data_IF_607101016244
#
_entry.id   IF_607101016244
#
_cell.length_a   1.000
_cell.length_b   1.000
_cell.length_c   1.000
_cell.angle_alpha   90.00
_cell.angle_beta   90.00
_cell.angle_gamma   90.00
#
_symmetry.space_group_name_H-M   'P 1'
#
loop_
_entity.id
_entity.type
_entity.pdbx_description
1 polymer ?
#
# COMPACT_ATOMS: atom_id res chain seq x y z
N UNK A 1 6.55 -0.46 -0.40
CA UNK A 1 8.18 -0.76 -1.46
C UNK A 1 7.61 0.78 -2.44
N UNK A 2 7.72 -0.01 -3.73
CA UNK A 2 7.62 0.65 -4.46
C UNK A 2 6.42 1.97 -4.34
N UNK A 3 5.32 1.90 -4.49
CA UNK A 3 4.59 3.26 -4.49
C UNK A 3 4.90 4.28 -3.06
N UNK A 4 5.02 4.01 -1.89
CA UNK A 4 5.89 4.56 -0.86
C UNK A 4 7.17 5.45 -0.76
N UNK A 5 7.97 4.70 -1.47
CA UNK A 5 9.40 5.27 -2.51
C UNK A 5 8.70 6.13 -3.56
N UNK A 6 8.38 5.96 -4.31
CA UNK A 6 8.17 6.61 -5.19
C UNK A 6 7.65 8.02 -5.05
N UNK A 7 6.24 8.06 -3.78
CA UNK A 7 5.54 9.54 -3.26
C UNK A 7 6.69 10.12 -2.10
N UNK A 8 7.50 9.22 -1.46
CA UNK A 8 8.35 9.93 -0.79
C UNK A 8 9.68 10.74 -1.76
N UNK A 9 10.20 9.79 -2.91
CA UNK A 9 11.14 10.43 -3.78
C UNK A 9 10.25 11.94 -4.48
N UNK A 10 9.21 11.75 -5.01
CA UNK A 10 8.77 13.26 -5.69
C UNK A 10 8.23 14.23 -5.07
N UNK A 11 7.70 14.10 -3.89
CA UNK A 11 7.34 14.96 -2.75
C UNK A 11 8.95 15.55 -2.22
N UNK A 12 9.88 14.61 -1.49
CA UNK A 12 10.78 15.24 -1.44
C UNK A 12 11.52 15.99 -2.40
N UNK A 13 11.96 15.98 -3.81
CA UNK A 13 12.26 16.48 -5.36
C UNK A 13 11.58 17.86 -5.07
N UNK A 14 10.25 17.77 -5.04
CA UNK A 14 9.02 18.75 -4.96
C UNK A 14 10.10 20.16 -4.00
N UNK A 15 9.83 19.31 -2.49
CA UNK A 15 10.65 20.47 -1.01
C UNK A 15 11.70 20.62 -1.51
N UNK A 16 12.70 19.59 -2.12
CA UNK A 16 14.39 20.90 -2.65
C UNK A 16 14.14 21.51 -3.64
N UNK A 17 13.17 21.58 -4.51
CA UNK A 17 13.45 22.35 -5.48
C UNK A 17 12.59 23.25 -4.79
N UNK A 18 11.86 24.01 -3.97
CA UNK A 18 10.41 24.66 -3.66
C UNK A 18 9.70 24.88 -3.95
N UNK A 19 9.32 24.10 -4.89
CA UNK A 19 8.09 23.92 -5.08
C UNK A 19 7.02 24.13 -4.48
N UNK A 20 6.98 23.10 -2.99
CA UNK A 20 6.31 23.28 -2.32
C UNK A 20 5.88 24.59 -1.28
N UNK A 21 6.86 24.98 -1.07
CA UNK A 21 7.25 27.02 -0.70
C UNK A 21 6.14 27.78 -2.00
N UNK A 22 6.53 27.51 -2.96
CA UNK A 22 5.85 28.17 -4.32
C UNK A 22 4.46 27.80 -4.18
N UNK A 23 3.81 27.02 -3.59
CA UNK A 23 2.49 26.91 -3.85
C UNK A 23 1.76 27.55 -2.64
N UNK A 24 2.46 27.57 -1.28
CA UNK A 24 1.86 27.97 -0.09
C UNK A 24 2.23 29.98 -0.49
N UNK A 25 3.08 30.23 -1.14
CA UNK A 25 3.24 31.63 -1.95
C UNK A 25 1.93 32.34 -2.60
N UNK A 26 1.80 30.83 -3.42
CA UNK A 26 0.43 31.11 -4.34
C UNK A 26 -0.96 31.01 -3.68
N UNK A 27 -0.94 31.46 -2.35
CA UNK A 27 -2.10 30.91 -1.45
C UNK A 27 -2.92 29.51 -2.02
N UNK A 28 -2.32 28.53 -2.38
CA UNK A 28 -2.47 27.02 -2.37
C UNK A 28 -2.01 26.41 -1.48
N UNK A 29 -3.06 25.63 -0.94
CA UNK A 29 -2.60 24.31 0.51
C UNK A 29 -1.93 23.45 -0.44
N UNK A 30 -0.62 22.99 0.06
CA UNK A 30 0.05 22.00 -0.73
C UNK A 30 -0.24 21.05 -0.19
N UNK A 31 -0.77 20.21 1.00
CA UNK A 31 -1.26 19.71 1.68
C UNK A 31 -1.97 19.02 0.87
N UNK A 32 -3.50 19.79 0.82
CA UNK A 32 -5.27 19.53 -0.04
C UNK A 32 -4.60 19.30 -1.25
N UNK A 33 -3.62 19.89 -2.19
CA UNK A 33 -3.09 19.48 -3.62
C UNK A 33 -2.60 18.38 -3.78
N UNK A 34 -1.21 17.96 -3.11
CA UNK A 34 -0.62 17.12 -3.13
C UNK A 34 -0.77 16.17 -2.75
N UNK A 35 -1.06 15.59 -1.47
CA UNK A 35 -1.22 14.82 -0.05
C UNK A 35 -2.64 14.02 -0.44
N UNK A 36 -2.94 14.96 -0.34
CA UNK A 36 -4.89 14.50 -0.02
C UNK A 36 -5.32 13.57 -1.67
N UNK A 37 -4.79 13.65 -2.79
CA UNK A 37 -5.29 13.41 -3.97
C UNK A 37 -4.81 11.83 -4.06
N UNK A 38 -3.42 11.78 -3.32
CA UNK A 38 -2.39 10.51 -3.41
C UNK A 38 -3.24 9.72 -2.52
N UNK A 39 -3.11 9.88 -1.32
CA UNK A 39 -3.82 9.11 -0.32
C UNK A 39 -5.50 8.35 -0.72
N UNK A 40 -6.16 9.37 -1.24
CA UNK A 40 -7.25 8.85 -2.16
C UNK A 40 -7.04 7.53 -3.08
N UNK A 41 -5.82 7.82 -4.17
CA UNK A 41 -5.91 7.04 -4.94
C UNK A 41 -4.88 5.59 -4.45
N UNK A 42 -4.18 5.69 -3.53
CA UNK A 42 -3.64 4.67 -2.34
C UNK A 42 -4.71 3.89 -1.75
N UNK A 43 -5.84 4.29 -1.21
CA UNK A 43 -6.53 3.88 -0.30
C UNK A 43 -7.40 2.82 -1.48
N UNK A 44 -7.77 3.52 -2.58
CA UNK A 44 -9.08 2.98 -3.74
C UNK A 44 -7.94 1.74 -4.33
N UNK A 45 -6.93 1.99 -4.65
CA UNK A 45 -6.06 1.06 -5.48
C UNK A 45 -5.34 -0.29 -5.17
N UNK A 46 -4.72 0.27 -3.59
CA UNK A 46 -4.50 -1.36 -2.52
C UNK A 46 -5.74 -2.33 -2.33
N UNK A 47 -6.63 -2.10 -1.96
CA UNK A 47 -7.64 -3.04 -2.00
C UNK A 47 -7.86 -4.07 -3.45
N UNK A 48 -8.22 -2.96 -4.50
CA UNK A 48 -8.09 -3.75 -5.61
C UNK A 48 -7.15 -4.72 -6.24
N UNK A 49 -5.99 -4.10 -6.50
CA UNK A 49 -4.59 -4.62 -5.92
C UNK A 49 -4.23 -6.11 -5.41
N UNK A 50 -4.93 -6.18 -4.24
CA UNK A 50 -4.62 -7.09 -3.29
C UNK A 50 -5.86 -8.23 -4.34
N UNK A 51 -7.26 -7.68 -4.06
CA UNK A 51 -8.17 -8.75 -4.76
C UNK A 51 -7.35 -9.77 -6.12
N UNK A 52 -7.07 -8.81 -6.93
CA UNK A 52 -6.14 -9.48 -8.13
C UNK A 52 -4.76 -10.47 -7.85
N UNK A 53 -3.89 -9.84 -6.83
CA UNK A 53 -3.11 -10.98 -5.96
C UNK A 53 -3.67 -11.99 -5.32
N UNK A 54 -4.71 -12.24 -5.07
CA UNK A 54 -5.61 -12.98 -3.94
C UNK A 54 -6.19 -13.73 -5.27
N UNK A 55 -7.31 -13.77 -6.67
CA UNK A 55 -7.37 -14.24 -7.57
C UNK A 55 -6.46 -15.06 -8.42
N UNK A 56 -5.06 -14.57 -8.68
CA UNK A 56 -3.53 -15.04 -9.04
C UNK A 56 -3.18 -15.39 -8.31
N UNK A 57 -2.77 -15.96 -6.84
CA UNK A 57 -2.39 -16.80 -5.89
C UNK A 57 -3.16 -17.83 -6.06
N UNK A 58 -4.60 -17.95 -6.11
CA UNK A 58 -5.65 -19.29 -6.63
C UNK A 58 -5.21 -19.82 -7.45
N UNK A 59 -4.78 -19.08 -8.73
CA UNK A 59 -4.72 -19.57 -9.98
C UNK A 59 -3.24 -20.51 -10.01
N UNK A 60 -2.10 -19.85 -9.44
CA UNK A 60 -1.15 -20.31 -8.76
C UNK A 60 -1.02 -21.43 -8.23
N UNK A 61 -2.23 -21.45 -7.09
CA UNK A 61 -2.50 -22.76 -6.11
C UNK A 61 -2.87 -23.95 -6.68
N UNK A 62 -3.61 -23.50 -7.57
CA UNK A 62 -4.08 -24.16 -8.69
C UNK A 62 -3.24 -25.38 -9.73
N UNK A 63 -2.22 -24.55 -10.18
CA UNK A 63 -1.37 -24.99 -10.84
C UNK A 63 -0.70 -25.58 -10.79
N UNK A 64 -0.25 -25.33 -9.52
CA UNK A 64 0.89 -26.61 -8.54
C UNK A 64 0.03 -27.95 -8.16
N UNK A 65 -0.85 -27.62 -7.71
CA UNK A 65 -1.50 -28.50 -6.81
C UNK A 65 -2.58 -30.04 -8.26
N UNK A 66 -2.92 -29.40 -8.83
CA UNK A 66 -3.57 -30.07 -9.56
C UNK A 66 -2.57 -30.80 -11.16
N UNK A 67 -1.57 -29.24 -11.61
CA UNK A 67 -1.01 -29.62 -13.01
C UNK A 67 0.47 -30.85 -12.64
N UNK A 68 1.21 -30.04 -11.58
CA UNK A 68 2.46 -30.88 -11.31
C UNK A 68 2.09 -31.84 -10.36
N UNK A 69 1.21 -31.75 -9.15
CA UNK A 69 1.15 -32.71 -7.87
C UNK A 69 0.00 -33.59 -8.76
N UNK A 70 -0.88 -33.50 -9.49
CA UNK A 70 -2.10 -34.56 -10.41
C UNK A 70 -3.22 -34.51 -9.33
N UNK A 71 -3.35 -33.44 -8.38
CA UNK A 71 -4.63 -33.63 -7.24
C UNK A 71 -5.72 -33.41 -8.31
N UNK A 72 -6.99 -33.88 -7.93
CA UNK A 72 -8.26 -33.69 -8.73
C UNK A 72 -8.83 -32.29 -8.73
N UNK A 73 -8.68 -31.87 -9.80
CA UNK A 73 -9.38 -30.30 -10.07
C UNK A 73 -10.28 -29.74 -9.30
N UNK A 74 -11.49 -31.02 -9.19
CA UNK A 74 -12.92 -30.97 -8.49
C UNK A 74 -12.99 -30.41 -7.31
N UNK A 75 -12.35 -31.65 -6.24
CA UNK A 75 -11.66 -31.73 -5.19
C UNK A 75 -11.07 -30.38 -4.90
N UNK A 76 -10.09 -29.45 -5.36
CA UNK A 76 -9.31 -28.23 -5.47
C UNK A 76 -10.66 -27.07 -5.70
N UNK A 77 -11.32 -27.16 -6.43
CA UNK A 77 -12.32 -26.24 -6.37
C UNK A 77 -13.14 -25.88 -5.16
N UNK A 78 -13.92 -27.03 -5.13
CA UNK A 78 -14.71 -27.88 -3.77
C UNK A 78 -14.34 -27.18 -2.26
N UNK A 79 -12.98 -27.43 -2.12
CA UNK A 79 -12.17 -27.38 -1.17
C UNK A 79 -12.21 -25.99 -0.97
N UNK A 80 -11.32 -25.27 -2.08
CA UNK A 80 -11.21 -23.21 -2.01
C UNK A 80 -12.39 -22.97 -2.21
N UNK A 81 -13.54 -23.30 -2.57
CA UNK A 81 -15.04 -22.73 -2.25
C UNK A 81 -15.27 -22.53 -0.77
N UNK A 82 -15.25 -23.93 -0.08
CA UNK A 82 -15.66 -23.92 1.11
C UNK A 82 -15.30 -23.53 2.06
N UNK A 83 -13.47 -22.94 2.29
CA UNK A 83 -13.20 -22.76 3.07
C UNK A 83 -12.72 -20.70 2.98
N UNK A 84 -13.50 -20.74 1.62
CA UNK A 84 -13.18 -19.01 1.30
C UNK A 84 -14.76 -18.67 2.49
N UNK A 85 -14.28 -18.05 3.18
CA UNK A 85 -15.66 -16.92 3.93
C UNK A 85 -15.58 -15.56 3.15
N UNK A 86 -16.96 -15.09 2.97
CA UNK A 86 -17.12 -13.92 2.25
C UNK A 86 -16.20 -13.24 3.48
N UNK A 87 -16.40 -13.30 4.83
CA UNK A 87 -16.00 -12.51 6.12
C UNK A 87 -14.12 -12.43 5.93
N UNK A 88 -13.49 -13.41 5.40
CA UNK A 88 -12.04 -13.11 5.18
C UNK A 88 -11.99 -12.46 3.88
N UNK A 89 -12.62 -12.57 2.82
CA UNK A 89 -13.05 -11.47 1.85
C UNK A 89 -12.76 -9.87 2.25
N UNK A 90 -14.02 -9.83 2.93
CA UNK A 90 -14.03 -8.37 3.75
C UNK A 90 -13.29 -8.09 4.43
N UNK A 91 -12.65 -8.73 5.93
CA UNK A 91 -11.49 -8.30 6.55
C UNK A 91 -10.20 -7.94 6.04
N UNK A 92 -10.22 -8.83 4.48
CA UNK A 92 -8.87 -8.44 3.79
C UNK A 92 -8.62 -7.24 3.15
N UNK A 93 -9.82 -6.91 2.14
CA UNK A 93 -10.22 -5.71 1.76
C UNK A 93 -10.00 -4.64 2.21
N UNK A 94 -10.94 -4.43 3.81
CA UNK A 94 -10.50 -3.55 4.73
C UNK A 94 -9.53 -3.54 5.59
N UNK A 95 -8.22 -4.30 5.57
CA UNK A 95 -6.80 -4.31 6.06
C UNK A 95 -6.63 -3.84 4.82
N UNK A 96 -6.83 -3.74 3.71
CA UNK A 96 -5.87 -3.32 2.33
C UNK A 96 -6.20 -1.60 2.24
N UNK A 97 -7.23 -1.37 2.38
CA UNK A 97 -7.50 -0.33 2.67
C UNK A 97 -6.66 0.79 3.64
N UNK A 98 -6.69 0.32 4.69
CA UNK A 98 -5.76 0.80 5.83
C UNK A 98 -4.16 0.73 5.90
N UNK A 99 -3.54 0.26 5.08
CA UNK A 99 -2.39 -0.13 4.16
C UNK A 99 -1.98 0.88 3.79
N UNK A 100 -3.25 0.79 2.95
CA UNK A 100 -3.28 1.65 1.48
C UNK A 100 -2.84 3.63 2.01
N UNK A 101 -3.51 3.59 3.22
CA UNK A 101 -4.11 4.76 4.01
C UNK A 101 -2.32 5.03 4.93
N UNK A 102 -1.74 3.96 5.40
CA UNK A 102 -0.74 4.34 6.04
C UNK A 102 0.38 3.97 5.01
N UNK A 103 0.79 3.53 3.92
CA UNK A 103 1.95 3.85 2.76
C UNK A 103 1.63 4.96 2.29
N UNK A 104 0.81 5.76 2.64
CA UNK A 104 0.42 7.23 1.63
C UNK A 104 0.59 8.06 2.27
N UNK A 105 0.36 8.30 3.62
CA UNK A 105 0.54 9.22 4.67
C UNK A 105 2.18 9.16 5.00
N UNK A 106 2.22 7.76 5.44
CA UNK A 106 4.10 7.65 5.89
C UNK A 106 5.00 8.34 4.75
N UNK A 107 4.58 7.66 3.17
CA UNK A 107 5.52 8.09 2.69
C UNK A 107 5.52 9.55 2.15
N UNK A 108 4.18 10.11 1.98
CA UNK A 108 4.20 11.90 1.63
C UNK A 108 4.19 12.73 3.00
N UNK A 109 4.41 12.19 4.50
CA UNK A 109 5.23 13.18 5.33
C UNK A 109 6.47 12.54 5.27
N UNK A 110 7.43 11.78 4.88
CA UNK A 110 8.79 11.95 5.02
C UNK A 110 9.08 12.60 3.82
N UNK A 111 8.27 12.43 2.19
CA UNK A 111 8.91 13.32 1.07
C UNK A 111 8.70 14.98 1.64
N UNK A 112 7.30 15.67 2.20
CA UNK A 112 7.07 16.50 2.36
C UNK A 112 7.93 17.56 3.49
N UNK A 113 8.46 16.48 4.52
CA UNK A 113 9.66 17.45 5.53
C UNK A 113 10.87 17.14 5.02
N UNK A 114 11.44 16.93 4.19
CA UNK A 114 12.59 16.28 3.29
C UNK A 114 13.24 17.89 3.37
N UNK A 115 14.66 17.27 3.59
CA UNK A 115 15.87 18.32 3.74
C UNK A 115 17.26 17.86 3.58
N UNK A 116 18.37 18.74 2.91
CA UNK A 116 19.37 18.37 2.69
C UNK A 116 20.09 17.71 1.05
N UNK A 117 18.79 18.42 0.46
CA UNK A 117 19.20 18.66 -1.28
C UNK A 117 19.00 16.83 -1.42
N UNK A 118 19.30 16.64 -2.52
CA UNK A 118 19.16 15.11 -3.41
C UNK A 118 19.70 13.97 -2.52
N UNK A 119 20.97 14.32 -1.59
CA UNK A 119 20.75 13.19 -0.54
C UNK A 119 19.87 12.86 0.22
N UNK A 120 18.87 14.22 0.84
CA UNK A 120 18.38 14.17 1.56
C UNK A 120 17.02 13.41 1.21
N UNK A 121 16.67 13.60 -0.19
CA UNK A 121 15.97 13.22 -0.78
C UNK A 121 16.01 11.40 -0.63
N UNK A 122 17.00 10.65 -0.95
CA UNK A 122 17.87 8.85 -0.86
C UNK A 122 17.20 8.49 0.37
N UNK A 123 17.76 9.72 1.75
CA UNK A 123 17.31 9.01 3.23
C UNK A 123 15.88 9.29 3.52
N UNK A 124 15.43 10.03 2.78
CA UNK A 124 14.14 10.37 2.81
C UNK A 124 12.58 8.92 2.29
N UNK A 125 13.02 8.84 1.18
CA UNK A 125 12.45 7.73 0.23
C UNK A 125 12.82 6.44 1.01
N UNK A 126 14.33 5.86 2.01
CA UNK A 126 14.51 5.10 2.57
C UNK A 126 13.89 5.05 4.04
N UNK A 127 13.43 5.72 4.78
CA UNK A 127 13.27 6.10 5.78
C UNK A 127 11.67 5.86 5.81
N UNK A 128 10.57 6.44 4.41
CA UNK A 128 9.62 5.85 4.43
C UNK A 128 9.47 4.66 4.62
N UNK A 129 10.14 3.77 3.37
CA UNK A 129 9.55 2.53 3.28
C UNK A 129 9.75 1.84 4.59
N UNK A 130 10.87 1.97 4.99
CA UNK A 130 10.81 1.72 6.56
C UNK A 130 9.89 2.17 7.68
N UNK A 131 9.63 3.14 7.94
CA UNK A 131 8.45 3.39 8.43
C UNK A 131 7.34 2.75 8.17
N UNK A 132 6.70 3.04 6.82
CA UNK A 132 5.71 2.33 6.35
C UNK A 132 5.44 0.48 6.30
N UNK A 133 6.36 -0.16 6.55
CA UNK A 133 6.56 -1.60 6.32
C UNK A 133 6.21 -1.68 7.99
N UNK A 134 6.88 -0.93 9.06
CA UNK A 134 6.52 -1.25 10.50
C UNK A 134 5.31 -0.91 10.56
N UNK A 135 4.66 0.19 10.46
CA UNK A 135 3.52 0.44 10.72
C UNK A 135 2.46 -0.44 9.80
N UNK A 136 2.45 -0.82 8.88
CA UNK A 136 1.63 -1.85 8.10
C UNK A 136 1.37 -3.59 9.45
N UNK A 137 2.78 -3.58 9.43
CA UNK A 137 2.82 -4.82 11.00
C UNK A 137 2.49 -4.63 11.82
N UNK A 138 2.53 -3.35 12.51
CA UNK A 138 1.77 -2.82 13.93
C UNK A 138 0.43 -2.87 13.60
N UNK A 139 -0.56 -2.20 12.15
CA UNK A 139 -1.58 -2.23 12.22
C UNK A 139 -2.25 -3.65 11.75
N UNK A 140 -1.24 -4.49 11.16
CA UNK A 140 -1.86 -5.90 10.76
C UNK A 140 -2.23 -6.83 12.28
N UNK A 141 -1.24 -6.49 13.40
CA UNK A 141 -1.28 -7.00 14.42
C UNK A 141 -2.77 -6.77 15.14
N UNK A 142 -3.32 -5.27 15.31
CA UNK A 142 -4.33 -4.68 15.86
C UNK A 142 -5.50 -4.98 15.05
N UNK A 143 -5.20 -4.85 13.55
CA UNK A 143 -6.40 -5.12 12.61
C UNK A 143 -6.80 -6.82 12.71
N UNK A 144 -5.81 -7.70 12.83
CA UNK A 144 -6.32 -9.01 12.84
C UNK A 144 -7.28 -9.28 14.28
N UNK A 145 -6.69 -8.83 15.92
CA UNK A 145 -7.36 -8.99 17.14
C UNK A 145 -8.63 -8.31 16.85
N UNK A 146 -8.81 -7.18 16.04
CA UNK A 146 -10.38 -7.01 15.94
C UNK A 146 -11.06 -7.24 14.86
N UNK A 147 -10.98 -8.47 13.72
CA UNK A 147 -11.56 -8.79 12.31
C UNK A 147 -11.79 -10.24 12.89
N UNK A 148 -11.07 -10.90 13.95
CA UNK A 148 -10.60 -12.28 14.05
C UNK A 148 -10.41 -12.76 15.25
#
# INVERSE_FOLDING_TARGET
GRCGSAMGAELGTMRVTEQIDALEVLATDPIHYLVVPRVWATVITLPLLIGLADALGIIGGYLVSVVMMGSNPVTYLANSYQYMEMNDLMSGLIKAAVFGLLISVVGCQKGFYTSGGAAGVGRSTTQAVVLASISVLIADFFLTKILF
#
